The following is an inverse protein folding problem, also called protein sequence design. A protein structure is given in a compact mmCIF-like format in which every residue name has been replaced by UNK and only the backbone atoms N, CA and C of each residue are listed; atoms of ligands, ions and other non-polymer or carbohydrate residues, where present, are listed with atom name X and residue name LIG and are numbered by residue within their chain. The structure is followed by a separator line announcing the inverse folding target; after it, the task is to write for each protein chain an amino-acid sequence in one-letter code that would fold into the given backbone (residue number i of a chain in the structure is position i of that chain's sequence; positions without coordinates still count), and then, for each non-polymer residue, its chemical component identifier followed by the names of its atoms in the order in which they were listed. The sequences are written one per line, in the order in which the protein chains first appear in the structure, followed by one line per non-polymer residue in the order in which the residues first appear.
data_IF_118044767775
#
_entry.id   IF_118044767775
#
_cell.length_a   1.000
_cell.length_b   1.000
_cell.length_c   1.000
_cell.angle_alpha   90.00
_cell.angle_beta   90.00
_cell.angle_gamma   90.00
#
_symmetry.space_group_name_H-M   'P 1'
#
loop_
_entity.id
_entity.type
_entity.pdbx_description
1 polymer ?
#
# COMPACT_ATOMS: atom_id res chain seq x y z
N UNK A 1 -6.75 -8.84 -9.04
CA UNK A 1 -5.32 -8.53 -9.87
C UNK A 1 -4.49 -8.29 -9.12
N UNK A 2 -2.96 -8.52 -9.12
CA UNK A 2 -1.92 -8.25 -8.30
C UNK A 2 -1.73 -6.51 -8.51
N UNK A 3 -1.56 -5.75 -7.34
CA UNK A 3 -0.94 -4.05 -7.99
C UNK A 3 0.15 -3.98 -6.99
N UNK A 4 1.13 -5.42 -6.26
CA UNK A 4 2.14 -4.95 -5.44
C UNK A 4 2.92 -4.41 -6.00
N UNK A 5 3.49 -3.75 -7.42
CA UNK A 5 4.53 -3.46 -8.02
C UNK A 5 4.11 -1.52 -8.16
N UNK A 6 2.82 -1.33 -7.50
CA UNK A 6 2.57 -0.26 -7.61
C UNK A 6 1.61 0.79 -6.22
N UNK A 7 1.75 0.16 -5.02
CA UNK A 7 0.79 0.44 -4.21
C UNK A 7 2.20 -0.44 -3.02
N UNK A 8 3.15 -1.24 -3.14
CA UNK A 8 3.86 -1.31 -1.94
C UNK A 8 5.04 -0.83 -2.71
N UNK A 9 5.94 -0.26 -1.63
CA UNK A 9 7.29 0.01 -1.60
C UNK A 9 7.96 -0.32 -0.11
N UNK A 10 8.40 -1.67 -0.28
CA UNK A 10 9.06 -2.48 0.86
C UNK A 10 10.49 -1.48 1.45
N UNK A 11 10.99 -1.17 0.46
CA UNK A 11 12.36 -0.20 0.50
C UNK A 11 11.92 0.94 1.64
N UNK A 12 10.71 1.55 1.48
CA UNK A 12 10.82 2.82 2.29
C UNK A 12 11.20 2.78 4.21
N UNK A 13 11.84 3.58 4.65
CA UNK A 13 12.03 3.67 6.53
C UNK A 13 11.27 4.51 6.94
N UNK A 14 10.22 4.02 7.79
CA UNK A 14 9.45 4.85 8.54
C UNK A 14 10.15 5.96 8.95
N UNK A 15 11.64 5.81 9.44
CA UNK A 15 11.80 7.18 10.16
C UNK A 15 12.22 8.19 8.83
N UNK A 16 12.75 8.22 7.76
CA UNK A 16 12.95 8.65 6.51
C UNK A 16 11.21 9.61 6.49
N UNK A 17 10.26 8.90 5.95
CA UNK A 17 8.86 8.98 5.75
C UNK A 17 8.38 9.91 7.40
N UNK A 18 8.66 9.67 8.06
CA UNK A 18 7.89 10.96 9.15
C UNK A 18 8.72 12.42 9.81
N UNK A 19 10.23 11.81 9.23
CA UNK A 19 11.23 12.87 8.78
C UNK A 19 10.52 14.35 7.89
N UNK A 20 10.79 13.84 6.92
CA UNK A 20 10.02 14.08 5.50
C UNK A 20 8.57 15.61 5.85
N UNK A 21 7.21 14.57 6.90
CA UNK A 21 6.62 15.39 7.00
C UNK A 21 5.75 15.55 5.96
N UNK A 22 5.60 14.55 4.48
CA UNK A 22 4.81 14.13 3.80
C UNK A 22 3.93 13.35 3.64
N UNK A 23 3.43 12.50 4.86
CA UNK A 23 2.62 11.28 4.55
C UNK A 23 1.81 11.24 6.28
N UNK A 24 0.65 10.97 5.97
CA UNK A 24 0.24 10.29 7.29
C UNK A 24 0.26 8.70 7.44
N UNK A 25 0.85 8.34 8.08
CA UNK A 25 1.26 7.40 8.36
C UNK A 25 0.11 6.17 9.42
N UNK A 26 -0.17 4.94 8.80
CA UNK A 26 -1.32 4.22 9.13
C UNK A 26 -0.85 3.14 9.83
N UNK A 27 -0.89 2.54 11.00
CA UNK A 27 -0.73 1.09 11.32
C UNK A 27 -2.36 0.23 11.77
N UNK A 28 -2.51 -1.08 10.83
CA UNK A 28 -3.60 -2.00 10.90
C UNK A 28 -3.32 -3.04 11.23
N UNK A 29 -4.02 -3.85 12.13
CA UNK A 29 -4.35 -5.23 12.38
C UNK A 29 -5.11 -5.81 11.40
N UNK A 30 -4.24 -6.50 10.15
CA UNK A 30 -4.56 -7.10 8.78
C UNK A 30 -4.87 -8.35 8.61
N UNK A 31 -5.76 -9.19 8.51
CA UNK A 31 -5.54 -10.71 7.91
C UNK A 31 -6.08 -10.44 6.19
N UNK A 32 -5.40 -11.16 5.23
CA UNK A 32 -6.14 -11.71 4.05
C UNK A 32 -7.62 -12.72 4.16
N UNK A 33 -8.16 -12.71 3.47
CA UNK A 33 -9.40 -13.78 2.88
C UNK A 33 -8.16 -14.84 2.45
N UNK A 34 -8.64 -15.99 2.53
CA UNK A 34 -8.44 -17.36 2.41
C UNK A 34 -8.16 -17.01 0.88
N UNK A 35 -6.95 -17.54 -0.05
CA UNK A 35 -6.55 -17.92 -1.04
C UNK A 35 -5.62 -16.56 -1.82
N UNK A 36 -5.43 -15.35 -1.09
CA UNK A 36 -4.68 -14.52 -1.10
C UNK A 36 -3.16 -14.35 -0.81
N UNK A 37 -2.18 -13.39 -1.15
CA UNK A 37 -1.19 -13.65 -0.24
C UNK A 37 -1.27 -12.43 0.70
N UNK A 38 -0.31 -12.09 1.24
CA UNK A 38 -0.32 -10.64 2.42
C UNK A 38 -0.42 -9.84 1.25
N UNK A 39 1.28 -9.70 0.63
CA UNK A 39 1.81 -8.51 -0.13
C UNK A 39 0.34 -7.72 -1.24
N UNK A 40 -0.45 -9.02 -1.80
CA UNK A 40 -1.20 -8.84 -2.77
C UNK A 40 -2.25 -7.87 -2.20
N UNK A 41 -3.03 -8.47 -1.03
CA UNK A 41 -4.10 -7.94 -0.04
C UNK A 41 -3.77 -6.92 0.64
N UNK A 42 -2.01 -6.23 0.92
CA UNK A 42 -2.26 -5.22 1.80
C UNK A 42 -1.83 -4.34 0.20
N UNK A 43 -1.59 -4.53 -0.89
CA UNK A 43 -1.75 -3.39 -2.00
C UNK A 43 -3.04 -2.84 -2.45
N UNK A 44 -3.72 -4.45 -2.62
CA UNK A 44 -5.03 -3.86 -2.89
C UNK A 44 -6.12 -3.24 -1.94
N UNK A 45 -5.55 -3.28 -0.39
CA UNK A 45 -6.16 -2.26 0.56
C UNK A 45 -5.33 -0.85 0.15
N UNK A 46 -4.39 -1.29 -0.14
CA UNK A 46 -3.77 0.64 -0.07
C UNK A 46 -4.59 1.03 -1.67
N UNK A 47 -4.83 0.65 -2.79
CA UNK A 47 -5.20 0.99 -3.67
C UNK A 47 -6.64 1.47 -3.62
N UNK A 48 -7.57 0.58 -2.94
CA UNK A 48 -8.99 1.13 -2.80
C UNK A 48 -9.40 2.24 -1.48
N UNK A 49 -7.91 2.51 -1.03
CA UNK A 49 -7.50 3.68 0.20
C UNK A 49 -7.23 4.63 -0.59
N UNK A 50 -6.54 5.17 -1.72
CA UNK A 50 -6.37 6.29 -2.31
C UNK A 50 -6.93 6.80 -3.59
N UNK A 51 -6.21 5.74 -4.52
CA UNK A 51 -6.26 6.62 -6.25
C UNK A 51 -6.55 5.21 -6.90
N UNK A 52 -6.61 4.10 -6.71
CA UNK A 52 -7.14 2.82 -7.52
C UNK A 52 -8.13 2.36 -6.98
N UNK A 53 -8.72 1.01 -8.13
CA UNK A 53 -9.93 0.07 -8.01
C UNK A 53 -9.06 -1.61 -8.25
N UNK A 54 -10.11 -2.18 -8.12
CA UNK A 54 -9.46 -3.55 -8.67
C UNK A 54 -9.14 -3.73 -9.88
N UNK A 55 -9.10 -2.87 -10.93
CA UNK A 55 -8.56 -3.19 -12.19
C UNK A 55 -8.20 -1.81 -12.49
N UNK A 56 -6.82 -2.13 -13.47
CA UNK A 56 -6.33 -0.81 -14.52
C UNK A 56 -6.86 0.20 -14.68
N UNK A 57 -7.42 1.55 -15.08
CA UNK A 57 -7.83 2.31 -15.40
C UNK A 57 -7.34 3.05 -16.63
N UNK A 58 -7.79 3.36 -17.62
CA UNK A 58 -7.09 4.14 -18.72
C UNK A 58 -6.75 5.80 -18.17
N UNK A 59 -7.79 5.86 -17.60
CA UNK A 59 -7.43 7.43 -16.87
C UNK A 59 -6.37 7.68 -15.90
N UNK A 60 -5.72 6.84 -15.58
CA UNK A 60 -4.75 6.52 -15.06
C UNK A 60 -3.70 7.22 -15.53
N UNK A 61 -2.94 8.68 -14.81
CA UNK A 61 -1.44 9.15 -15.12
C UNK A 61 -0.42 9.01 -14.26
N UNK A 62 0.62 9.64 -14.66
CA UNK A 62 2.13 9.31 -13.89
C UNK A 62 1.68 10.78 -12.52
N UNK A 63 1.04 11.50 -12.43
CA UNK A 63 0.47 12.69 -11.69
C UNK A 63 -0.15 11.41 -10.52
N UNK A 64 -1.24 11.43 -11.09
CA UNK A 64 -1.77 10.30 -9.86
C UNK A 64 -1.44 9.32 -9.42
N UNK A 65 -0.35 8.45 -9.72
CA UNK A 65 0.85 7.99 -9.11
C UNK A 65 1.67 8.12 -8.29
N UNK A 66 2.01 9.33 -9.01
CA UNK A 66 2.98 10.34 -7.87
C UNK A 66 2.45 10.95 -6.34
N UNK A 67 0.53 10.20 -5.83
CA UNK A 67 -0.21 10.77 -4.91
C UNK A 67 -0.59 9.07 -4.61
N UNK A 68 -0.19 8.27 -4.71
CA UNK A 68 -0.81 6.82 -4.66
C UNK A 68 -0.03 6.31 -3.18
N UNK A 69 -1.55 6.01 -1.89
CA UNK A 69 -0.79 5.73 -0.68
C UNK A 69 -0.19 4.09 -1.29
N UNK A 70 1.13 4.29 0.28
CA UNK A 70 2.05 2.89 -0.65
C UNK A 70 2.18 1.91 1.26
N UNK A 71 2.12 0.77 0.63
CA UNK A 71 2.41 -0.12 1.90
C UNK A 71 3.95 -0.34 2.25
N UNK A 72 4.12 0.32 3.21
CA UNK A 72 5.97 0.11 3.31
C UNK A 72 6.65 -0.73 4.29
N UNK A 73 5.59 -1.21 5.29
CA UNK A 73 5.54 -2.40 6.03
C UNK A 73 4.65 -3.46 6.17
N UNK A 74 5.20 -4.53 6.26
CA UNK A 74 4.35 -5.99 6.22
C UNK A 74 4.64 -6.60 7.04
N UNK A 75 3.90 -7.49 8.36
CA UNK A 75 4.56 -8.70 9.15
C UNK A 75 3.56 -9.13 9.27
N UNK A 76 3.18 -10.41 8.17
CA UNK A 76 2.42 -11.59 8.47
C UNK A 76 1.87 -12.45 9.51
N UNK A 77 3.07 -12.53 10.06
CA UNK A 77 2.74 -13.36 11.50
C UNK A 77 2.14 -12.45 12.76
N UNK A 78 2.32 -11.54 12.78
CA UNK A 78 1.84 -10.44 13.71
C UNK A 78 0.79 -9.29 13.00
N UNK A 79 0.49 -10.20 11.62
CA UNK A 79 -0.83 -9.26 10.99
C UNK A 79 -0.71 -7.35 11.12
N UNK A 80 0.58 -6.72 11.19
CA UNK A 80 0.71 -5.73 10.97
C UNK A 80 0.80 -5.28 9.44
N UNK A 81 0.54 -4.22 9.16
CA UNK A 81 0.81 -3.95 8.18
C UNK A 81 0.28 -1.77 7.94
N UNK A 82 1.64 -1.38 7.61
CA UNK A 82 1.40 0.04 7.51
C UNK A 82 1.81 0.62 5.89
N UNK A 83 1.00 1.90 5.94
CA UNK A 83 0.62 2.72 4.51
C UNK A 83 1.37 3.98 4.92
N UNK A 84 1.36 4.97 4.24
CA UNK A 84 2.32 5.82 4.06
C UNK A 84 1.40 6.74 2.95
#
# INVERSE_FOLDING_TARGET
MDQSNRYADLSLNEADLIAGGKHILVAYKMAPNPGHTYLEAAAHFAAESSTGTNVEVSTTDDFTKGVDALVYLIDEATEDMRIA
#
